data_IF_841738462314
#
_entry.id   IF_841738462314
#
_cell.length_a   1.000
_cell.length_b   1.000
_cell.length_c   1.000
_cell.angle_alpha   90.00
_cell.angle_beta   90.00
_cell.angle_gamma   90.00
#
_symmetry.space_group_name_H-M   'P 1'
#
loop_
_entity.id
_entity.type
_entity.pdbx_description
1 polymer ?
#
# COMPACT_ATOMS: atom_id res chain seq x y z
N UNK A 1 12.09 -11.78 7.58
CA UNK A 1 10.93 -13.13 7.59
C UNK A 1 9.54 -12.51 8.26
N UNK A 2 10.05 -12.76 9.63
CA UNK A 2 9.07 -12.17 10.66
C UNK A 2 8.97 -10.85 10.70
N UNK A 3 9.86 -9.78 9.97
CA UNK A 3 10.27 -8.84 10.31
C UNK A 3 9.01 -7.84 8.83
N UNK A 4 9.11 -8.61 7.93
CA UNK A 4 8.49 -8.43 6.90
C UNK A 4 7.39 -9.10 6.86
N UNK A 5 6.70 -10.09 7.43
CA UNK A 5 5.26 -10.01 7.91
C UNK A 5 4.42 -9.08 8.60
N UNK A 6 5.89 -9.06 9.37
CA UNK A 6 4.76 -7.65 10.62
C UNK A 6 4.72 -6.36 9.42
N UNK A 7 5.62 -5.80 8.71
CA UNK A 7 6.01 -5.35 7.62
C UNK A 7 4.89 -4.74 6.63
N UNK A 8 4.42 -5.95 6.52
CA UNK A 8 2.99 -6.42 5.52
C UNK A 8 2.19 -6.62 5.81
N UNK A 9 1.95 -6.87 7.35
CA UNK A 9 0.42 -6.51 8.03
C UNK A 9 0.17 -5.39 8.72
N UNK A 10 1.38 -4.80 8.79
CA UNK A 10 1.36 -3.02 9.30
C UNK A 10 0.75 -1.87 8.07
N UNK A 11 1.00 -2.83 6.42
CA UNK A 11 0.89 -1.50 5.23
C UNK A 11 -0.51 -2.10 5.30
N UNK A 12 -1.11 -3.60 5.31
CA UNK A 12 -2.72 -4.01 4.97
C UNK A 12 -3.56 -2.51 5.98
N UNK A 13 -2.65 -2.67 7.51
CA UNK A 13 -3.68 -2.20 8.12
C UNK A 13 -3.54 -0.52 8.10
N UNK A 14 -2.45 0.13 7.17
CA UNK A 14 -2.48 1.49 6.81
C UNK A 14 -3.63 1.59 5.67
N UNK A 15 -3.60 0.60 4.72
CA UNK A 15 -4.53 0.73 3.73
C UNK A 15 -6.00 0.88 3.83
N UNK A 16 -6.12 -0.17 4.85
CA UNK A 16 -7.67 -0.35 5.89
C UNK A 16 -7.91 0.96 6.34
N UNK A 17 -7.05 1.34 7.36
CA UNK A 17 -6.97 2.79 8.06
C UNK A 17 -7.47 4.00 7.04
N UNK A 18 -6.94 4.22 5.70
CA UNK A 18 -6.94 5.17 4.85
C UNK A 18 -8.23 5.05 3.94
N UNK A 19 -8.95 3.82 3.87
CA UNK A 19 -10.12 3.19 3.38
C UNK A 19 -11.41 3.81 4.45
N UNK A 20 -10.93 3.49 5.63
CA UNK A 20 -12.09 3.98 6.43
C UNK A 20 -12.00 5.55 7.03
N UNK A 21 -10.91 6.56 6.96
CA UNK A 21 -11.15 7.32 6.47
C UNK A 21 -10.99 8.11 5.67
N UNK A 22 -11.47 7.72 4.31
CA UNK A 22 -12.33 8.23 2.51
C UNK A 22 -13.68 8.00 3.22
N UNK A 23 -13.63 6.67 3.69
CA UNK A 23 -15.43 6.33 3.86
C UNK A 23 -15.91 7.50 4.85
N UNK A 24 -15.04 7.83 5.80
CA UNK A 24 -15.74 8.88 6.87
C UNK A 24 -15.52 9.85 6.38
N UNK A 25 -14.96 10.66 5.26
CA UNK A 25 -14.83 11.84 4.90
C UNK A 25 -15.99 12.24 3.84
N UNK A 26 -16.03 10.68 3.04
CA UNK A 26 -16.79 11.19 1.92
C UNK A 26 -18.19 10.29 2.44
N UNK A 27 -18.86 9.91 3.57
CA UNK A 27 -19.93 9.40 4.05
C UNK A 27 -21.22 10.28 3.31
N UNK A 28 -21.55 11.43 3.33
CA UNK A 28 -22.17 12.42 2.74
C UNK A 28 -22.65 12.18 1.57
N UNK A 29 -21.65 11.61 0.49
CA UNK A 29 -21.86 11.48 -0.84
C UNK A 29 -22.96 10.18 -0.91
N UNK A 30 -23.09 9.33 0.05
CA UNK A 30 -23.84 8.18 -0.24
C UNK A 30 -25.66 8.32 -0.60
N UNK A 31 -25.78 8.50 -1.71
CA UNK A 31 -26.86 8.81 -2.21
C UNK A 31 -28.27 7.52 -1.60
N UNK A 32 -27.44 6.35 -0.90
CA UNK A 32 -28.47 5.44 -0.22
C UNK A 32 -27.53 4.55 0.65
N UNK A 33 -28.40 4.26 1.40
CA UNK A 33 -27.63 3.17 2.55
C UNK A 33 -27.59 1.79 1.71
N UNK A 34 -26.03 1.61 1.36
CA UNK A 34 -25.84 0.24 0.73
C UNK A 34 -26.21 -0.58 1.67
N UNK A 35 -27.11 -1.72 1.08
CA UNK A 35 -27.47 -2.64 1.44
C UNK A 35 -26.03 -3.57 2.14
N UNK A 36 -26.24 -4.35 3.37
CA UNK A 36 -25.75 -4.88 4.14
C UNK A 36 -24.49 -6.58 3.56
N UNK A 37 -25.26 -6.61 2.31
CA UNK A 37 -24.41 -7.10 1.15
C UNK A 37 -23.48 -6.41 0.11
N UNK A 38 -23.82 -5.46 -0.31
CA UNK A 38 -22.78 -4.65 -0.62
C UNK A 38 -22.19 -3.96 -0.32
N UNK A 39 -22.34 -3.53 1.20
CA UNK A 39 -21.32 -2.92 1.99
C UNK A 39 -20.11 -4.51 2.22
N UNK A 40 -20.61 -5.79 2.43
CA UNK A 40 -19.79 -6.49 2.70
C UNK A 40 -18.83 -7.20 1.30
N UNK A 41 -19.76 -6.76 0.32
CA UNK A 41 -18.59 -7.32 -0.88
C UNK A 41 -18.10 -5.74 -1.25
N UNK A 42 -18.21 -4.63 -0.79
CA UNK A 42 -17.32 -3.67 -1.20
C UNK A 42 -15.74 -3.78 -0.15
N UNK A 43 -16.21 -4.13 1.28
CA UNK A 43 -15.17 -4.45 2.34
C UNK A 43 -14.43 -5.96 1.58
N UNK A 44 -14.72 -7.12 1.29
CA UNK A 44 -13.71 -8.48 0.95
C UNK A 44 -13.19 -7.97 -0.63
N UNK A 45 -13.20 -7.14 -1.41
CA UNK A 45 -13.24 -7.06 -2.83
C UNK A 45 -11.98 -5.73 -2.35
N UNK A 46 -12.28 -4.77 -1.20
CA UNK A 46 -11.20 -3.69 -0.87
C UNK A 46 -9.97 -4.24 0.28
N UNK A 47 -10.13 -5.31 0.61
CA UNK A 47 -9.31 -5.68 1.89
C UNK A 47 -8.34 -6.78 0.62
N UNK A 48 -8.80 -7.37 -0.19
CA UNK A 48 -8.25 -8.48 -1.19
C UNK A 48 -7.17 -7.27 -2.23
N UNK A 49 -7.62 -5.95 -2.51
CA UNK A 49 -6.55 -4.94 -3.38
C UNK A 49 -5.78 -4.54 -2.14
N UNK A 50 -6.15 -4.57 -0.52
CA UNK A 50 -5.24 -4.02 -0.19
C UNK A 50 -4.30 -4.90 0.05
N UNK A 51 -4.39 -6.04 0.31
CA UNK A 51 -2.90 -7.29 0.65
C UNK A 51 -2.31 -7.51 -0.98
N UNK A 52 -2.85 -7.49 -2.11
CA UNK A 52 -2.43 -7.58 -3.23
C UNK A 52 -1.47 -6.24 -3.46
N UNK A 53 -1.78 -4.75 -2.90
CA UNK A 53 -1.10 -3.77 -3.06
C UNK A 53 0.41 -4.00 -1.81
N UNK A 54 -0.15 -4.32 -0.83
CA UNK A 54 1.23 -4.43 0.08
C UNK A 54 2.08 -5.77 -0.44
N UNK A 55 1.58 -6.45 -0.41
CA UNK A 55 2.44 -7.12 -1.46
C UNK A 55 3.27 -7.15 -2.24
N UNK A 56 3.16 -6.07 -3.39
CA UNK A 56 3.56 -5.69 -4.35
C UNK A 56 4.77 -4.16 -4.08
N UNK A 57 4.35 -4.36 -3.12
CA UNK A 57 5.12 -2.74 -2.01
C UNK A 57 6.06 -3.41 -1.51
N UNK A 58 6.08 -5.04 -1.40
CA UNK A 58 6.84 -5.29 -0.19
C UNK A 58 7.78 -6.91 -0.98
N UNK A 59 7.66 -6.38 -2.34
CA UNK A 59 7.94 -7.32 -2.97
C UNK A 59 9.36 -7.85 -2.97
N UNK A 60 10.40 -6.13 -3.26
CA UNK A 60 11.36 -5.99 -3.08
C UNK A 60 12.09 -6.65 -1.76
N UNK A 61 11.58 -6.57 -0.47
CA UNK A 61 12.13 -7.25 0.53
C UNK A 61 11.76 -8.16 0.91
N UNK A 62 10.77 -8.46 0.64
CA UNK A 62 10.41 -10.02 0.17
C UNK A 62 11.22 -11.02 -0.27
N UNK A 63 12.10 -10.70 -1.84
CA UNK A 63 12.77 -11.55 -2.51
C UNK A 63 13.97 -11.20 -1.83
N UNK A 64 14.48 -10.06 -1.22
CA UNK A 64 15.83 -10.42 -0.32
C UNK A 64 15.57 -11.37 1.03
N UNK A 65 14.70 -11.14 1.59
CA UNK A 65 14.25 -12.56 2.65
C UNK A 65 14.80 -13.74 1.67
N UNK A 66 14.14 -14.04 0.81
CA UNK A 66 14.18 -15.43 -0.13
C UNK A 66 15.61 -15.94 -0.09
N UNK A 67 16.06 -14.53 -1.19
CA UNK A 67 17.61 -14.91 -0.91
C UNK A 67 18.99 -15.18 -0.01
N UNK A 68 18.23 -14.14 1.51
CA UNK A 68 19.07 -14.88 2.55
C UNK A 68 18.59 -15.47 2.96
N UNK A 69 17.79 -16.86 2.76
CA UNK A 69 17.88 -18.05 2.49
C UNK A 69 19.09 -19.07 2.54
N UNK A 70 19.42 -18.66 1.18
CA UNK A 70 20.36 -18.89 0.60
C UNK A 70 21.89 -18.57 0.65
N UNK A 71 21.96 -17.59 0.72
CA UNK A 71 23.14 -16.42 1.00
C UNK A 71 23.10 -15.33 2.27
N UNK A 72 23.76 -15.29 2.98
CA UNK A 72 23.78 -14.42 4.68
C UNK A 72 23.88 -13.15 3.04
N UNK A 73 22.90 -11.98 3.81
CA UNK A 73 22.87 -10.87 3.02
C UNK A 73 23.46 -9.49 3.91
N UNK A 74 23.40 -10.14 5.14
CA UNK A 74 24.27 -9.43 6.03
C UNK A 74 23.62 -7.91 6.47
N UNK A 75 24.33 -6.76 6.54
CA UNK A 75 23.02 -5.35 6.51
C UNK A 75 22.92 -5.23 5.27
N UNK A 76 23.47 -5.40 4.31
CA UNK A 76 22.44 -5.13 2.97
C UNK A 76 20.75 -5.07 3.19
N UNK A 77 20.56 -6.41 3.62
CA UNK A 77 18.97 -6.68 3.90
C UNK A 77 18.29 -5.73 4.81
N UNK A 78 18.80 -5.44 5.45
CA UNK A 78 18.11 -4.12 6.73
C UNK A 78 18.58 -3.00 5.95
N UNK A 79 19.13 -2.37 5.26
CA UNK A 79 19.30 -1.54 4.40
C UNK A 79 18.22 -1.44 3.38
N UNK A 80 18.06 -1.86 2.40
CA UNK A 80 16.96 -2.19 1.70
C UNK A 80 15.80 -1.91 1.56
N UNK A 81 15.16 -3.17 3.43
CA UNK A 81 13.96 -2.99 4.47
C UNK A 81 13.56 -1.41 4.53
N UNK A 82 14.80 -0.63 5.31
CA UNK A 82 14.40 0.94 5.72
C UNK A 82 14.27 1.43 4.78
N UNK A 83 14.96 1.81 3.15
CA UNK A 83 15.00 1.82 2.21
C UNK A 83 13.05 2.21 1.46
N UNK A 84 12.90 0.78 1.14
CA UNK A 84 11.54 0.45 1.04
C UNK A 84 10.22 0.73 2.18
N UNK A 85 10.93 0.92 3.53
CA UNK A 85 9.59 1.12 4.31
C UNK A 85 9.87 2.59 3.77
N UNK A 86 10.64 3.57 3.76
CA UNK A 86 10.39 5.08 3.49
C UNK A 86 10.07 5.45 2.23
N UNK A 87 10.25 4.74 1.03
CA UNK A 87 9.68 4.72 0.03
C UNK A 87 8.13 4.49 0.02
N UNK A 88 7.70 3.49 0.35
CA UNK A 88 6.62 3.09 0.29
C UNK A 88 5.25 3.71 1.36
N UNK A 89 5.76 4.10 2.24
CA UNK A 89 4.93 5.20 3.14
C UNK A 89 4.89 6.57 2.84
N UNK A 90 5.87 6.63 2.28
CA UNK A 90 6.00 8.28 1.21
C UNK A 90 4.82 8.44 0.19
N UNK A 91 4.99 7.52 -1.01
CA UNK A 91 4.27 7.16 -1.73
C UNK A 91 2.78 6.90 -1.36
N UNK A 92 2.73 6.17 -0.23
CA UNK A 92 1.41 5.97 -0.20
C UNK A 92 0.35 7.05 0.84
N UNK A 93 1.29 7.98 1.32
CA UNK A 93 0.66 9.25 2.04
C UNK A 93 0.12 10.32 0.50
N UNK A 94 1.29 10.41 -0.50
CA UNK A 94 1.60 11.27 -1.37
C UNK A 94 0.06 11.05 -2.00
N UNK A 95 -0.17 9.56 -2.22
CA UNK A 95 -1.44 8.95 -3.31
C UNK A 95 -2.54 8.70 -2.21
N UNK A 96 -2.32 9.19 -1.28
CA UNK A 96 -3.55 9.09 -0.33
C UNK A 96 -3.81 10.34 -0.38
N UNK A 97 -3.43 11.38 -0.28
CA UNK A 97 -3.29 12.93 -0.04
C UNK A 97 -4.30 13.09 -1.38
N UNK A 98 -3.61 12.86 -2.76
CA UNK A 98 -4.31 13.35 -3.74
C UNK A 98 -5.22 12.76 -3.96
N UNK A 99 -5.71 11.31 -4.05
CA UNK A 99 -7.12 10.48 -3.95
C UNK A 99 -8.45 11.09 -3.42
N UNK A 100 -7.49 11.91 -2.36
CA UNK A 100 -9.07 12.59 -1.27
C UNK A 100 -9.00 13.77 -2.00
N UNK A 101 -8.60 14.34 -2.53
CA UNK A 101 -8.32 15.92 -3.20
C UNK A 101 -9.16 15.75 -4.68
N UNK A 102 -8.53 14.30 -5.31
CA UNK A 102 -9.35 14.14 -6.73
C UNK A 102 -10.54 13.55 -6.48
N UNK A 103 -10.69 12.80 -5.16
CA UNK A 103 -12.33 12.55 -4.59
C UNK A 103 -13.63 13.18 -4.96
N UNK A 104 -12.66 14.77 -4.00
CA UNK A 104 -13.87 15.73 -3.60
C UNK A 104 -14.23 16.86 -4.71
N UNK A 105 -13.48 16.71 -6.00
CA UNK A 105 -13.57 17.72 -7.06
C UNK A 105 -14.27 16.69 -7.98
N UNK A 106 -14.10 15.35 -8.63
CA UNK A 106 -14.53 14.50 -9.17
C UNK A 106 -15.71 13.56 -9.03
N UNK A 107 -15.59 12.90 -7.70
CA UNK A 107 -16.34 12.41 -7.22
C UNK A 107 -16.04 10.88 -7.69
N UNK A 108 -14.79 10.62 -7.81
CA UNK A 108 -14.29 9.37 -8.49
C UNK A 108 -13.07 9.12 -7.97
N UNK A 109 -12.35 8.03 -7.60
CA UNK A 109 -10.90 7.50 -7.37
C UNK A 109 -9.56 7.85 -8.25
N UNK A 110 -9.03 8.13 -8.01
CA UNK A 110 -7.80 8.35 -8.81
C UNK A 110 -7.72 7.45 -9.82
N UNK A 111 -7.36 7.93 -11.05
CA UNK A 111 -7.87 7.09 -12.39
C UNK A 111 -7.12 7.59 -13.51
N UNK A 112 -7.09 7.21 -14.53
CA UNK A 112 -6.21 7.48 -15.87
C UNK A 112 -6.68 8.95 -16.24
N UNK A 113 -7.87 9.18 -15.92
CA UNK A 113 -8.17 11.15 -16.38
C UNK A 113 -7.22 11.68 -16.23
N UNK A 114 -7.00 11.50 -14.94
CA UNK A 114 -5.52 12.54 -14.43
C UNK A 114 -4.64 12.81 -15.47
N UNK A 115 -4.06 11.90 -16.60
CA UNK A 115 -3.03 12.32 -17.45
C UNK A 115 -3.44 13.45 -18.19
N UNK A 116 -4.67 13.24 -18.58
CA UNK A 116 -5.23 14.09 -19.49
C UNK A 116 -5.62 15.26 -19.19
N UNK A 117 -5.90 16.04 -18.28
CA UNK A 117 -5.64 17.16 -17.57
C UNK A 117 -4.47 17.90 -17.08
N UNK A 118 -3.10 16.57 -16.60
CA UNK A 118 -1.78 16.98 -16.97
C UNK A 118 -1.28 17.28 -18.62
N UNK A 119 -1.86 16.81 -19.25
CA UNK A 119 -1.54 17.12 -20.44
C UNK A 119 -2.16 18.69 -21.25
N UNK A 120 -3.04 18.69 -20.45
CA UNK A 120 -3.67 20.05 -21.18
C UNK A 120 -3.26 21.03 -20.83
N UNK A 121 -3.28 21.36 -19.51
CA UNK A 121 -2.91 22.54 -18.91
C UNK A 121 -2.37 22.58 -17.07
N UNK A 122 -0.91 21.82 -17.07
CA UNK A 122 -0.11 21.46 -15.53
C UNK A 122 -0.05 22.99 -15.27
N UNK A 123 0.19 23.90 -15.89
CA UNK A 123 0.82 25.13 -15.10
C UNK A 123 -0.42 25.61 -14.46
N UNK A 124 -1.49 26.22 -14.72
CA UNK A 124 -3.05 26.48 -14.34
C UNK A 124 -3.68 25.35 -13.36
N UNK A 125 -3.31 24.35 -13.52
CA UNK A 125 -3.99 23.25 -12.15
C UNK A 125 -2.79 23.45 -11.10
N UNK A 126 -1.18 22.93 -10.90
CA UNK A 126 -0.91 24.01 -10.27
C UNK A 126 -0.91 25.19 -9.65
N UNK A 127 -1.15 25.91 -10.33
CA UNK A 127 -1.70 27.10 -9.47
C UNK A 127 -2.71 27.28 -9.16
N UNK A 128 -3.44 26.37 -9.40
CA UNK A 128 -5.02 26.58 -8.44
C UNK A 128 -4.53 25.32 -7.44
N UNK A 129 -4.02 24.17 -7.47
CA UNK A 129 -3.74 23.88 -5.95
C UNK A 129 -2.88 24.40 -5.07
N UNK A 130 -1.66 25.57 -5.94
CA UNK A 130 -1.25 25.84 -4.73
C UNK A 130 -1.86 26.95 -4.09
N UNK A 131 -2.69 27.35 -4.29
CA UNK A 131 -3.96 28.61 -4.31
C UNK A 131 -4.89 28.26 -3.10
N UNK A 132 -6.01 27.29 -3.60
CA UNK A 132 -6.39 26.36 -3.14
C UNK A 132 -6.39 25.34 -1.91
N UNK A 133 -5.45 24.89 -1.72
CA UNK A 133 -4.76 24.00 -0.97
C UNK A 133 -3.66 24.67 0.37
N UNK A 134 -3.31 24.29 1.82
CA UNK A 134 -2.53 24.82 1.95
C UNK A 134 -1.55 23.54 1.96
N UNK A 135 -0.37 24.02 1.14
CA UNK A 135 0.46 23.05 0.46
C UNK A 135 1.83 22.60 1.33
N UNK A 136 2.05 24.05 1.96
CA UNK A 136 3.09 23.86 2.96
C UNK A 136 2.78 22.83 4.14
N UNK A 137 1.63 23.32 4.82
CA UNK A 137 1.29 22.29 6.03
C UNK A 137 0.77 20.81 5.68
N UNK A 138 0.49 20.73 4.30
CA UNK A 138 0.35 19.34 3.74
C UNK A 138 1.55 18.62 3.64
N UNK A 139 2.23 19.35 3.16
CA UNK A 139 3.93 18.72 3.21
C UNK A 139 4.32 18.30 4.34
N UNK A 140 4.43 19.61 5.89
CA UNK A 140 4.71 19.22 7.09
C UNK A 140 4.11 18.06 7.09
N UNK A 141 2.75 18.19 7.04
CA UNK A 141 1.93 16.97 8.06
C UNK A 141 2.27 15.27 7.25
N UNK A 142 2.39 15.43 5.94
CA UNK A 142 3.46 14.11 5.11
C UNK A 142 4.42 13.72 5.96
N UNK A 143 5.63 14.67 5.85
CA UNK A 143 6.79 14.59 6.42
C UNK A 143 6.49 14.00 7.80
N UNK A 144 5.68 14.66 8.63
CA UNK A 144 6.01 14.08 9.96
C UNK A 144 5.25 13.25 10.32
N UNK A 145 4.43 12.49 9.72
CA UNK A 145 3.49 11.23 9.58
C UNK A 145 4.43 9.92 8.90
N UNK A 146 5.27 10.64 7.64
CA UNK A 146 6.11 9.55 7.22
C UNK A 146 7.24 8.83 8.46
N UNK A 147 7.74 10.40 8.90
CA UNK A 147 8.88 10.10 9.85
C UNK A 147 8.33 9.39 11.25
N UNK A 148 7.26 9.57 11.47
CA UNK A 148 6.69 8.47 12.67
C UNK A 148 6.52 7.32 12.49
N UNK A 149 6.01 7.23 11.16
CA UNK A 149 5.40 5.92 11.01
C UNK A 149 6.66 4.92 10.66
N UNK A 150 7.70 5.35 10.09
CA UNK A 150 8.94 4.97 9.57
C UNK A 150 9.55 4.88 10.71
N UNK A 151 9.71 5.57 11.91
CA UNK A 151 10.79 5.37 12.89
C UNK A 151 9.77 4.14 13.91
N UNK A 152 8.72 3.92 13.57
CA UNK A 152 7.41 2.91 14.60
C UNK A 152 8.10 1.79 13.92
N UNK A 153 8.02 1.69 12.56
CA UNK A 153 7.64 0.19 11.77
C UNK A 153 9.58 -0.24 12.06
N UNK A 154 10.40 0.68 11.95
CA UNK A 154 11.77 0.18 12.14
C UNK A 154 12.22 -0.16 13.08
N UNK A 155 11.33 0.24 14.17
CA UNK A 155 11.89 -0.19 15.85
C UNK A 155 11.02 -1.82 15.83
N UNK A 156 9.64 -1.38 15.62
CA UNK A 156 9.05 -3.09 15.33
C UNK A 156 10.12 -3.98 14.89
N UNK A 157 10.35 -3.55 12.91
CA UNK A 157 11.30 -4.60 12.17
C UNK A 157 12.57 -5.32 13.49
N UNK A 158 13.20 -4.25 14.23
CA UNK A 158 14.33 -4.35 14.73
C UNK A 158 14.17 -5.17 16.00
N UNK A 159 13.28 -5.01 16.93
CA UNK A 159 12.51 -6.05 17.47
C UNK A 159 12.03 -7.48 17.31
N UNK A 160 11.61 -7.28 16.38
CA UNK A 160 10.97 -8.75 15.59
C UNK A 160 12.68 -9.34 14.97
N UNK A 161 13.48 -8.76 14.24
CA UNK A 161 14.76 -9.24 14.51
C UNK A 161 15.67 -10.05 15.24
N UNK A 162 15.29 -9.27 16.78
CA UNK A 162 15.74 -9.99 17.53
C UNK A 162 14.80 -11.28 18.43
N UNK A 163 14.10 -11.97 17.43
CA UNK A 163 13.11 -12.93 17.77
C UNK A 163 13.94 -14.22 17.73
N UNK A 164 13.63 -15.08 18.22
CA UNK A 164 14.41 -16.71 17.86
C UNK A 164 13.14 -17.12 16.64
N UNK A 165 14.03 -17.16 15.58
CA UNK A 165 12.96 -17.55 14.31
C UNK A 165 12.86 -19.43 14.89
N UNK A 166 11.53 -19.43 14.84
CA UNK A 166 10.71 -20.97 15.53
C UNK A 166 11.80 -22.17 14.04
N UNK A 167 12.24 -23.48 14.54
CA UNK A 167 12.90 -23.91 14.31
C UNK A 167 12.21 -24.99 12.71
N UNK A 168 10.63 -24.97 12.91
CA UNK A 168 10.00 -25.07 11.84
C UNK A 168 10.44 -24.62 10.64
N UNK A 169 10.96 -23.37 10.41
CA UNK A 169 11.14 -22.35 9.12
C UNK A 169 12.37 -22.26 9.37
N UNK A 170 13.48 -23.18 9.56
CA UNK A 170 14.75 -23.40 8.80
C UNK A 170 14.92 -24.69 8.15
N UNK A 171 14.03 -25.44 8.03
CA UNK A 171 13.54 -26.25 7.21
C UNK A 171 13.83 -26.06 5.59
N UNK A 172 14.58 -26.90 4.90
CA UNK A 172 14.40 -26.51 3.20
C UNK A 172 13.34 -26.61 2.95
N UNK A 173 12.49 -27.15 3.13
CA UNK A 173 10.85 -27.86 3.04
C UNK A 173 10.28 -26.60 2.88
N UNK A 174 9.78 -25.91 4.61
CA UNK A 174 9.34 -24.58 4.82
C UNK A 174 9.61 -23.37 3.73
N UNK A 175 10.82 -23.10 3.54
CA UNK A 175 11.67 -22.39 2.61
C UNK A 175 10.75 -22.58 1.36
N UNK A 176 10.41 -23.71 0.68
CA UNK A 176 9.67 -23.86 -0.76
C UNK A 176 8.33 -23.60 -0.53
N UNK A 177 7.81 -23.86 0.51
CA UNK A 177 6.60 -23.82 0.52
C UNK A 177 6.30 -22.18 0.82
N UNK A 178 6.80 -21.64 1.73
CA UNK A 178 6.58 -20.18 1.87
C UNK A 178 6.71 -19.27 0.65
N UNK A 179 8.24 -19.56 -0.02
CA UNK A 179 8.36 -18.74 -1.91
C UNK A 179 7.09 -19.50 -2.46
N UNK A 180 6.12 -20.50 -2.83
CA UNK A 180 5.47 -21.04 -3.35
C UNK A 180 4.14 -20.25 -3.06
N UNK A 181 3.96 -19.83 -1.31
CA UNK A 181 2.45 -19.17 -1.05
C UNK A 181 2.86 -17.74 -1.70
N UNK A 182 4.09 -17.11 -1.39
CA UNK A 182 4.22 -15.64 -1.85
C UNK A 182 4.15 -15.27 -3.54
N UNK A 183 4.73 -16.21 -4.18
CA UNK A 183 4.46 -16.21 -5.64
C UNK A 183 3.23 -16.49 -6.26
N UNK A 184 2.43 -17.51 -5.38
CA UNK A 184 0.88 -17.92 -5.38
C UNK A 184 -0.28 -16.47 -5.67
N UNK A 185 0.26 -15.95 -4.31
CA UNK A 185 -0.04 -15.30 -3.78
C UNK A 185 0.21 -13.72 -4.61
N UNK A 186 1.23 -13.03 -4.89
CA UNK A 186 1.68 -12.44 -6.26
C UNK A 186 0.80 -12.79 -7.57
N UNK A 187 0.57 -14.19 -7.91
CA UNK A 187 -0.31 -14.67 -9.28
C UNK A 187 -1.34 -13.64 -9.06
N UNK A 188 -2.15 -14.45 -7.37
CA UNK A 188 -3.49 -14.21 -7.18
C UNK A 188 -3.93 -12.62 -7.73
N UNK A 189 -3.02 -11.81 -6.75
CA UNK A 189 -3.12 -10.65 -6.83
C UNK A 189 -2.85 -9.94 -8.11
N UNK A 190 -2.12 -10.18 -8.76
CA UNK A 190 -1.73 -9.88 -10.08
C UNK A 190 -3.07 -10.06 -11.36
N UNK A 191 -3.98 -11.01 -10.92
CA UNK A 191 -5.35 -11.60 -11.87
C UNK A 191 -6.51 -10.84 -11.52
N UNK A 192 -6.46 -10.21 -9.72
CA UNK A 192 -7.29 -9.71 -9.12
C UNK A 192 -7.45 -7.58 -9.89
N UNK A 193 -6.24 -7.32 -9.95
CA UNK A 193 -5.78 -6.07 -10.68
C UNK A 193 -6.06 -6.14 -12.93
N UNK A 194 -5.69 -7.28 -12.87
CA UNK A 194 -5.98 -7.66 -14.53
C UNK A 194 -7.50 -7.91 -14.67
N UNK A 195 -7.82 -8.50 -14.03
CA UNK A 195 -9.55 -9.16 -14.10
C UNK A 195 -10.30 -8.61 -14.23
N UNK A 196 -10.20 -6.85 -13.36
CA UNK A 196 -11.05 -5.96 -13.80
C UNK A 196 -11.28 -4.93 -14.71
N UNK A 197 -9.62 -5.31 -15.62
CA UNK A 197 -9.82 -4.34 -16.93
C UNK A 197 -10.63 -5.45 -18.25
N UNK A 198 -10.87 -6.29 -18.29
CA UNK A 198 -11.04 -7.10 -19.05
C UNK A 198 -12.93 -7.31 -19.28
N UNK A 199 -13.66 -6.62 -17.79
CA UNK A 199 -15.22 -6.49 -17.92
C UNK A 199 -15.27 -5.31 -18.05
N UNK A 200 -14.25 -4.35 -17.91
CA UNK A 200 -14.55 -2.70 -18.56
C UNK A 200 -14.06 -2.59 -20.35
N UNK A 201 -13.49 -3.55 -20.70
CA UNK A 201 -13.75 -3.60 -22.32
C UNK A 201 -14.58 -4.37 -23.25
N UNK A 202 -15.36 -4.58 -22.37
CA UNK A 202 -16.61 -5.32 -23.04
C UNK A 202 -17.73 -4.88 -23.07
N UNK A 203 -17.89 -3.39 -22.80
CA UNK A 203 -19.05 -2.34 -23.26
C UNK A 203 -18.50 -1.28 -24.16
#
# INVERSE_FOLDING_TARGET
MIADLVLWFALVLLFVAFRIVLFWIFRGELDQTPGLHAFRRCFETGLRSDTCAATWALLPSLALTLIGFVRPLGVWHARVRRLSIFVILISCAIVFVADVGYFAEYDNQFDHWIFGLIYDDRRAIFETIWKSYPIILLICAIVTAVAIASCLLIRLCRSTESADVPSFFASKRARLVTAIVLVGWAFVGAKVWLGKNYAGLKN
#
